data_IF_194776493318
#
_entry.id   IF_194776493318
#
_cell.length_a   1.000
_cell.length_b   1.000
_cell.length_c   1.000
_cell.angle_alpha   90.00
_cell.angle_beta   90.00
_cell.angle_gamma   90.00
#
_symmetry.space_group_name_H-M   'P 1'
#
loop_
_entity.id
_entity.type
_entity.pdbx_description
1 polymer ?
#
# COMPACT_ATOMS: atom_id res chain seq x y z
N UNK A 1 -7.38 16.62 -10.25
CA UNK A 1 -7.36 15.52 -11.53
C UNK A 1 -6.17 15.22 -11.77
N UNK A 2 -5.92 14.37 -12.18
CA UNK A 2 -5.00 13.81 -12.88
C UNK A 2 -4.88 13.05 -14.09
N UNK A 3 -4.47 13.78 -15.48
CA UNK A 3 -5.05 13.62 -17.12
C UNK A 3 -5.05 12.33 -17.51
N UNK A 4 -3.97 11.18 -17.21
CA UNK A 4 -3.48 9.64 -17.24
C UNK A 4 -3.97 8.58 -16.57
N UNK A 5 -4.97 7.99 -16.84
CA UNK A 5 -5.64 6.96 -15.92
C UNK A 5 -4.81 5.93 -15.49
N UNK A 6 -3.01 5.98 -16.27
CA UNK A 6 -2.63 4.94 -15.72
C UNK A 6 -1.94 5.19 -14.04
N UNK A 7 -2.06 6.70 -13.32
CA UNK A 7 -1.95 7.12 -12.18
C UNK A 7 -3.02 6.44 -11.10
N UNK A 8 -4.30 6.67 -11.87
CA UNK A 8 -5.61 6.17 -11.12
C UNK A 8 -5.46 4.63 -11.17
N UNK A 9 -5.46 3.93 -12.32
CA UNK A 9 -5.39 2.18 -12.16
C UNK A 9 -4.49 1.84 -11.12
N UNK A 10 -3.52 2.42 -11.73
CA UNK A 10 -1.71 1.83 -10.62
C UNK A 10 -1.73 1.91 -9.21
N UNK A 11 -2.39 3.20 -8.53
CA UNK A 11 -2.49 3.69 -7.67
C UNK A 11 -3.58 2.35 -6.69
N UNK A 12 -5.00 2.28 -7.45
CA UNK A 12 -5.67 1.89 -7.18
C UNK A 12 -5.53 -0.10 -6.84
N UNK A 13 -4.63 -0.38 -7.84
CA UNK A 13 -3.89 -1.88 -8.13
C UNK A 13 -3.29 -1.82 -6.83
N UNK A 14 -2.28 -1.20 -6.53
CA UNK A 14 -1.31 -1.22 -5.05
C UNK A 14 -2.48 -1.45 -3.81
N UNK A 15 -3.06 -0.32 -4.07
CA UNK A 15 -4.25 -0.53 -2.73
C UNK A 15 -4.55 -1.81 -2.62
N UNK A 16 -5.85 -2.35 -3.45
CA UNK A 16 -5.87 -3.56 -3.72
C UNK A 16 -4.97 -4.52 -3.37
N UNK A 17 -4.17 -4.72 -3.81
CA UNK A 17 -2.84 -5.96 -3.57
C UNK A 17 -2.66 -5.69 -2.31
N UNK A 18 -2.17 -4.55 -1.46
CA UNK A 18 -2.26 -4.57 -0.35
C UNK A 18 -3.06 -4.60 0.95
N UNK A 19 -4.23 -4.45 0.28
CA UNK A 19 -5.27 -4.94 1.28
C UNK A 19 -5.70 -6.47 1.61
N UNK A 20 -5.90 -6.95 -0.09
CA UNK A 20 -5.83 -8.37 0.31
C UNK A 20 -4.42 -9.52 0.74
N UNK A 21 -3.50 -8.89 0.74
CA UNK A 21 -2.14 -9.52 1.72
C UNK A 21 -2.36 -9.28 3.02
N UNK A 22 -3.07 -7.76 3.36
CA UNK A 22 -3.30 -7.47 5.10
C UNK A 22 -4.12 -8.48 5.45
N UNK A 23 -5.53 -8.90 4.51
CA UNK A 23 -6.35 -9.92 5.15
C UNK A 23 -5.98 -11.28 5.02
N UNK A 24 -5.39 -11.73 4.11
CA UNK A 24 -5.02 -13.27 4.04
C UNK A 24 -3.88 -13.39 4.70
N UNK A 25 -2.20 -12.96 4.69
CA UNK A 25 -1.26 -12.88 5.23
C UNK A 25 -1.09 -12.11 6.50
N UNK A 26 -1.65 -10.95 7.09
CA UNK A 26 -2.07 -10.18 8.10
C UNK A 26 -0.65 -9.80 8.12
N UNK A 27 -0.30 -9.08 6.66
CA UNK A 27 1.64 -8.52 6.29
C UNK A 27 1.01 -7.03 5.79
N UNK A 28 1.75 -6.04 6.45
CA UNK A 28 1.59 -4.76 5.48
C UNK A 28 2.93 -4.73 4.65
N UNK A 29 2.58 -4.85 3.04
CA UNK A 29 4.01 -4.86 1.99
C UNK A 29 3.56 -3.88 1.87
N UNK A 30 3.65 -2.54 1.55
CA UNK A 30 3.28 -1.33 0.81
C UNK A 30 4.35 -1.11 -0.39
N UNK A 31 5.67 -0.65 0.77
CA UNK A 31 7.10 -0.54 -0.10
C UNK A 31 7.87 -1.79 -1.34
N UNK A 32 7.31 -2.67 -0.68
CA UNK A 32 7.64 -4.37 -1.99
C UNK A 32 6.21 -3.93 -2.90
N UNK A 33 5.51 -4.05 -2.56
CA UNK A 33 4.03 -3.51 -3.76
C UNK A 33 4.26 -3.01 -4.76
N UNK A 34 4.59 -1.12 -4.47
CA UNK A 34 4.76 -0.32 -5.24
C UNK A 34 5.94 -0.27 -6.17
N UNK A 35 7.33 -1.14 -5.65
CA UNK A 35 8.16 -1.18 -6.42
C UNK A 35 8.10 -2.62 -7.16
N UNK A 36 7.02 -3.55 -7.18
CA UNK A 36 6.84 -4.26 -7.79
C UNK A 36 6.06 -3.69 -9.64
N UNK A 37 4.95 -3.00 -8.79
CA UNK A 37 4.08 -2.62 -9.72
C UNK A 37 4.96 -1.31 -10.45
N UNK A 38 5.72 -0.68 -10.36
CA UNK A 38 6.62 0.86 -11.01
C UNK A 38 7.53 0.05 -11.99
N UNK A 39 7.63 -1.36 -11.79
CA UNK A 39 8.29 -2.12 -12.57
C UNK A 39 7.34 -2.72 -13.54
N UNK A 40 6.29 -3.08 -13.56
CA UNK A 40 5.32 -3.25 -14.61
C UNK A 40 4.62 -2.16 -15.39
N UNK A 41 3.83 -1.01 -14.67
CA UNK A 41 3.46 0.21 -15.17
C UNK A 41 4.69 1.45 -14.32
N UNK A 42 5.69 1.90 -15.66
CA UNK A 42 6.25 3.02 -15.08
C UNK A 42 5.21 4.26 -15.11
N UNK A 43 5.75 5.31 -14.46
CA UNK A 43 4.68 6.68 -13.58
C UNK A 43 3.92 6.62 -12.41
N UNK A 44 3.48 4.84 -12.12
CA UNK A 44 2.46 4.55 -11.00
C UNK A 44 3.25 5.02 -9.81
N UNK A 45 2.37 5.94 -8.85
CA UNK A 45 2.89 6.10 -8.03
C UNK A 45 3.87 7.27 -7.89
N UNK A 46 4.20 7.89 -8.98
CA UNK A 46 5.32 8.80 -8.85
C UNK A 46 5.64 10.15 -8.15
N UNK A 47 4.37 10.56 -7.69
CA UNK A 47 4.55 11.42 -6.08
C UNK A 47 4.29 10.94 -5.19
N UNK A 48 5.32 11.53 -4.17
CA UNK A 48 4.92 11.24 -2.79
C UNK A 48 3.97 11.83 -1.94
N UNK A 49 3.33 12.22 -2.49
CA UNK A 49 1.89 12.32 -2.16
C UNK A 49 0.88 11.13 -2.28
N UNK A 50 1.07 10.91 -3.35
CA UNK A 50 0.45 9.65 -3.46
C UNK A 50 0.70 8.08 -2.78
N UNK A 51 2.06 8.18 -2.24
CA UNK A 51 2.83 7.07 -1.25
C UNK A 51 1.85 7.55 -0.01
N UNK A 52 2.03 8.33 0.13
CA UNK A 52 1.56 8.96 1.54
C UNK A 52 -0.02 8.94 1.82
N UNK A 53 -0.87 9.35 0.82
CA UNK A 53 -2.46 8.24 0.74
C UNK A 53 -2.69 7.48 0.55
N UNK A 54 -1.86 6.80 -0.09
CA UNK A 54 -2.24 5.09 -0.02
C UNK A 54 -1.32 4.71 1.21
N UNK A 55 -0.60 4.93 1.83
CA UNK A 55 -0.49 5.03 3.52
C UNK A 55 -1.39 4.77 4.26
N UNK A 56 -2.26 6.35 4.53
CA UNK A 56 -3.33 6.97 4.97
C UNK A 56 -4.21 6.24 5.28
N UNK A 57 -4.97 5.47 3.84
CA UNK A 57 -6.09 4.52 3.72
C UNK A 57 -5.89 3.27 4.19
N UNK A 58 -4.94 3.21 4.03
CA UNK A 58 -4.30 1.55 4.96
C UNK A 58 -4.06 1.85 6.43
N UNK A 59 -3.56 2.44 6.35
CA UNK A 59 -3.76 2.71 8.24
C UNK A 59 -5.22 2.75 8.35
N UNK A 60 -6.06 3.24 7.92
CA UNK A 60 -7.37 3.44 8.37
C UNK A 60 -8.25 2.39 8.03
N UNK A 61 -7.96 1.41 7.19
CA UNK A 61 -8.34 0.44 6.62
C UNK A 61 -7.82 -0.61 8.32
N UNK A 62 -6.65 -0.68 8.16
CA UNK A 62 -6.03 -1.42 9.18
C UNK A 62 -6.67 -1.58 11.05
N UNK A 63 -6.55 -0.40 11.27
CA UNK A 63 -7.60 0.06 12.64
C UNK A 63 -8.94 0.28 12.69
N UNK A 64 -9.90 -0.07 11.25
CA UNK A 64 -11.33 -0.29 11.17
C UNK A 64 -11.63 -1.54 11.36
N UNK A 65 -10.79 -2.12 10.82
CA UNK A 65 -10.88 -3.82 10.21
C UNK A 65 -10.94 -4.45 11.74
N UNK A 66 -10.09 -3.86 12.81
CA UNK A 66 -9.69 -4.89 13.82
C UNK A 66 -8.91 -6.01 13.77
N UNK A 67 -8.13 -5.98 12.14
CA UNK A 67 -7.72 -7.17 11.69
C UNK A 67 -5.91 -7.13 12.18
N UNK A 68 -5.12 -6.29 12.61
CA UNK A 68 -4.03 -6.01 13.29
C UNK A 68 -3.93 -5.52 14.26
N UNK A 69 -2.90 -6.74 14.95
CA UNK A 69 -2.76 -6.91 16.45
C UNK A 69 -1.24 -5.92 16.52
N UNK A 70 -1.37 -4.71 17.10
CA UNK A 70 -0.61 -3.55 16.90
C UNK A 70 0.79 -3.96 17.72
N UNK A 71 1.08 -5.13 18.64
CA UNK A 71 2.08 -6.09 19.13
C UNK A 71 3.17 -5.98 17.77
N UNK A 72 2.74 -6.33 16.29
CA UNK A 72 3.38 -6.93 15.42
C UNK A 72 4.13 -6.06 14.51
N UNK A 73 3.25 -4.60 14.71
CA UNK A 73 3.72 -3.73 13.67
C UNK A 73 5.86 -2.94 14.51
N UNK A 74 5.92 -3.49 15.34
CA UNK A 74 7.29 -2.92 16.27
C UNK A 74 8.14 -3.93 15.54
N UNK A 75 8.29 -5.05 14.92
CA UNK A 75 9.56 -6.43 15.32
C UNK A 75 10.49 -6.11 14.05
N UNK A 76 10.22 -5.24 13.23
CA UNK A 76 11.29 -5.07 11.82
C UNK A 76 11.97 -3.68 12.26
N UNK A 77 12.59 -4.24 14.02
CA UNK A 77 14.41 -3.58 13.89
C UNK A 77 15.15 -4.33 14.96
N UNK A 78 15.30 -5.71 14.39
CA UNK A 78 16.61 -6.63 14.63
C UNK A 78 16.88 -7.44 13.91
N UNK A 79 18.07 -6.60 12.62
CA UNK A 79 19.52 -7.26 12.28
C UNK A 79 19.84 -6.43 10.88
#
# INVERSE_FOLDING_TARGET
MCPTGIHRAGTLAVLDIVLDRVDAEKKVGLSETVSIIRKQRYGCVASFQHYLHLLELIQHYIVSSGLVDVSQIGRLSSS
#
